data_IF_911112091706
#
_entry.id   IF_911112091706
#
_cell.length_a   1.000
_cell.length_b   1.000
_cell.length_c   1.000
_cell.angle_alpha   90.00
_cell.angle_beta   90.00
_cell.angle_gamma   90.00
#
_symmetry.space_group_name_H-M   'P 1'
#
loop_
_entity.id
_entity.type
_entity.pdbx_description
1 polymer ?
#
# COMPACT_ATOMS: atom_id res chain seq x y z
N UNK A 1 -1.77 -15.21 -17.64
CA UNK A 1 -2.11 -14.15 -17.72
C UNK A 1 -0.76 -12.91 -16.56
N UNK A 2 -0.70 -12.08 -17.02
CA UNK A 2 0.40 -11.03 -16.57
C UNK A 2 -1.13 -9.88 -15.84
N UNK A 3 -0.87 -9.97 -14.48
CA UNK A 3 -1.40 -8.37 -13.35
C UNK A 3 -0.44 -7.20 -13.26
N UNK A 4 -0.67 -6.02 -13.58
CA UNK A 4 -0.56 -4.98 -12.48
C UNK A 4 -1.36 -5.00 -11.79
N UNK A 5 -0.97 -4.99 -10.55
CA UNK A 5 -1.44 -5.25 -9.39
C UNK A 5 -1.60 -4.04 -8.36
N UNK A 6 -1.25 -2.88 -8.75
CA UNK A 6 -1.19 -1.58 -7.97
C UNK A 6 -1.28 -0.49 -9.04
N UNK A 7 -2.32 0.26 -8.78
CA UNK A 7 -2.77 1.24 -10.20
C UNK A 7 -3.79 2.09 -9.16
N UNK A 8 -3.28 3.37 -9.52
CA UNK A 8 -4.38 4.36 -8.69
C UNK A 8 -5.28 5.20 -9.83
N UNK A 9 -6.22 5.39 -10.30
CA UNK A 9 -6.97 6.52 -11.12
C UNK A 9 -7.93 7.95 -9.90
N UNK A 10 -8.54 8.35 -10.39
CA UNK A 10 -8.79 9.40 -9.87
C UNK A 10 -9.78 9.43 -8.27
N UNK A 11 -10.02 8.60 -7.87
CA UNK A 11 -10.26 8.38 -6.42
C UNK A 11 -9.18 8.60 -5.54
N UNK A 12 -7.88 8.68 -6.23
CA UNK A 12 -6.49 8.89 -5.43
C UNK A 12 -6.20 10.05 -5.37
N UNK A 13 -6.09 11.14 -4.13
CA UNK A 13 -5.68 12.61 -4.75
C UNK A 13 -4.83 12.67 -5.27
N UNK A 14 -3.61 11.57 -5.34
CA UNK A 14 -2.04 11.46 -6.46
C UNK A 14 -2.24 11.42 -7.67
N UNK A 15 -3.46 10.72 -8.20
CA UNK A 15 -3.82 10.40 -9.47
C UNK A 15 -4.79 11.23 -10.32
N UNK A 16 -4.59 11.44 -11.69
CA UNK A 16 -5.85 11.68 -12.50
C UNK A 16 -5.96 11.04 -13.42
N UNK A 17 -5.32 9.76 -13.81
CA UNK A 17 -5.46 8.99 -14.61
C UNK A 17 -7.08 8.78 -14.56
N UNK A 18 -7.57 8.45 -15.83
CA UNK A 18 -9.42 7.84 -15.50
C UNK A 18 -9.40 6.36 -15.86
N UNK A 19 -10.13 5.34 -14.93
CA UNK A 19 -10.01 4.35 -15.51
C UNK A 19 -10.02 3.46 -17.05
N UNK A 20 -10.74 4.09 -18.02
CA UNK A 20 -11.26 4.17 -19.15
C UNK A 20 -9.66 4.18 -20.13
N UNK A 21 -8.51 5.16 -19.74
CA UNK A 21 -7.17 5.25 -20.12
C UNK A 21 -6.18 4.13 -19.31
N UNK A 22 -6.73 3.80 -18.31
CA UNK A 22 -6.01 2.58 -17.80
C UNK A 22 -6.56 0.98 -18.53
N UNK A 23 -7.61 1.03 -18.69
CA UNK A 23 -7.88 -0.31 -18.88
C UNK A 23 -7.28 -0.16 -21.20
N UNK A 24 -7.28 0.82 -21.80
CA UNK A 24 -7.14 1.13 -22.74
C UNK A 24 -5.22 0.77 -22.78
N UNK A 25 -4.70 1.44 -22.15
CA UNK A 25 -3.33 0.85 -22.16
C UNK A 25 -3.27 -0.65 -21.56
N UNK A 26 -3.73 -1.37 -20.55
CA UNK A 26 -3.75 -2.62 -19.93
C UNK A 26 -3.98 -3.20 -21.74
N UNK A 27 -5.38 -2.88 -22.30
CA UNK A 27 -5.36 -4.00 -23.28
C UNK A 27 -4.59 -3.88 -24.36
N UNK A 28 -3.54 -2.68 -24.49
CA UNK A 28 -2.88 -2.59 -25.82
C UNK A 28 -1.23 -3.55 -25.32
N UNK A 29 -1.13 -3.52 -23.70
CA UNK A 29 0.15 -4.31 -23.48
C UNK A 29 -0.66 -5.76 -23.13
N UNK A 30 -1.85 -6.05 -23.24
CA UNK A 30 -2.16 -7.57 -23.32
C UNK A 30 -2.27 -8.21 -21.69
N UNK A 31 -2.67 -7.30 -20.89
CA UNK A 31 -2.17 -7.57 -19.44
C UNK A 31 -3.27 -7.58 -18.78
N UNK A 32 -3.97 -7.91 -17.28
CA UNK A 32 -4.52 -7.60 -16.51
C UNK A 32 -4.14 -6.18 -15.54
N UNK A 33 -5.02 -5.46 -15.03
CA UNK A 33 -5.13 -5.01 -14.30
C UNK A 33 -6.13 -4.52 -12.75
N UNK A 34 -5.41 -4.53 -11.92
CA UNK A 34 -6.20 -3.82 -10.66
C UNK A 34 -6.44 -2.51 -10.22
N UNK A 35 -7.42 -1.95 -10.51
CA UNK A 35 -7.05 -0.54 -9.93
C UNK A 35 -7.31 -0.90 -8.03
N UNK A 36 -6.67 0.15 -7.49
CA UNK A 36 -6.23 -0.17 -6.31
C UNK A 36 -5.99 1.18 -5.61
N UNK A 37 -7.50 1.83 -5.14
CA UNK A 37 -7.27 3.31 -4.95
C UNK A 37 -6.95 3.23 -3.66
N UNK A 38 -5.97 4.31 -3.30
CA UNK A 38 -5.86 4.86 -1.87
C UNK A 38 -6.86 4.88 -0.94
N UNK A 39 -6.68 4.22 0.39
CA UNK A 39 -7.62 4.34 1.52
C UNK A 39 -6.09 4.45 3.08
N UNK A 40 -6.28 5.72 3.49
CA UNK A 40 -5.14 5.91 4.15
C UNK A 40 -6.34 6.56 5.32
N UNK A 41 -7.10 5.68 6.56
CA UNK A 41 -7.61 6.17 7.13
C UNK A 41 -7.09 7.07 8.58
N UNK A 42 -7.34 7.93 9.14
CA UNK A 42 -6.63 8.76 9.67
C UNK A 42 -5.07 8.99 9.36
N UNK A 43 -5.46 9.39 8.21
CA UNK A 43 -3.57 10.02 7.62
C UNK A 43 -3.45 11.26 8.71
N UNK A 44 -2.28 11.25 9.36
CA UNK A 44 -1.76 11.89 9.74
C UNK A 44 -1.65 13.97 9.18
N UNK A 45 -1.73 14.24 8.18
CA UNK A 45 -1.39 15.70 8.24
C UNK A 45 -2.48 16.21 7.44
N UNK A 46 -4.08 15.15 7.27
CA UNK A 46 -4.85 15.54 6.78
C UNK A 46 -6.09 14.26 6.85
N UNK A 47 -6.81 13.58 7.84
CA UNK A 47 -7.69 12.45 7.91
C UNK A 47 -8.66 11.74 6.94
N UNK A 48 -8.80 12.64 6.29
CA UNK A 48 -9.58 11.79 4.89
C UNK A 48 -9.09 12.49 3.84
N UNK A 49 -7.52 12.73 3.47
CA UNK A 49 -7.19 12.79 2.21
C UNK A 49 -7.40 11.51 1.12
N UNK A 50 -6.83 10.61 1.87
CA UNK A 50 -7.00 9.35 1.29
C UNK A 50 -8.11 8.20 1.28
N UNK A 51 -9.19 8.86 1.47
CA UNK A 51 -10.77 8.74 1.92
C UNK A 51 -11.26 8.62 0.67
N UNK A 52 -12.01 7.69 0.02
CA UNK A 52 -13.41 7.74 -1.10
C UNK A 52 -14.69 7.38 -0.44
N UNK A 53 -15.96 7.65 -0.84
CA UNK A 53 -16.82 6.93 -1.27
C UNK A 53 -16.97 5.70 -1.84
N UNK A 54 -16.89 4.52 -1.29
CA UNK A 54 -16.31 3.07 -1.82
C UNK A 54 -17.67 2.64 -2.32
N UNK A 55 -19.12 3.19 -1.95
CA UNK A 55 -19.87 2.57 -3.02
C UNK A 55 -20.48 3.53 -4.39
N UNK A 56 -19.89 4.55 -4.26
CA UNK A 56 -19.20 5.64 -5.60
C UNK A 56 -18.33 4.64 -6.50
N UNK A 57 -17.30 4.66 -5.82
CA UNK A 57 -16.21 3.87 -6.52
C UNK A 57 -16.76 2.75 -7.54
N UNK A 58 -17.71 1.23 -6.69
CA UNK A 58 -18.11 0.45 -6.78
C UNK A 58 -19.08 0.81 -8.36
N UNK A 59 -20.21 1.90 -8.03
CA UNK A 59 -20.92 2.39 -8.81
C UNK A 59 -20.19 3.39 -10.18
N UNK A 60 -19.33 3.15 -10.00
CA UNK A 60 -18.71 4.06 -11.29
C UNK A 60 -17.58 3.43 -12.06
N UNK A 61 -16.67 2.49 -11.28
CA UNK A 61 -16.32 1.59 -11.94
C UNK A 61 -15.95 0.05 -12.27
N UNK A 62 -17.34 -0.16 -11.71
CA UNK A 62 -18.30 -1.29 -11.59
C UNK A 62 -18.49 -1.91 -13.13
N UNK A 63 -18.93 -1.02 -14.38
CA UNK A 63 -18.99 -1.08 -15.83
C UNK A 63 -17.59 -1.65 -16.50
N UNK A 64 -16.44 -1.53 -16.05
CA UNK A 64 -15.12 -1.94 -16.25
C UNK A 64 -14.98 -3.16 -16.13
N UNK A 65 -15.37 -3.47 -14.86
CA UNK A 65 -14.78 -5.16 -13.82
C UNK A 65 -15.26 -6.28 -15.14
N UNK A 66 -14.17 -6.97 -15.02
CA UNK A 66 -14.01 -8.11 -15.91
C UNK A 66 -12.88 -8.77 -15.36
N UNK A 67 -12.54 -9.65 -16.53
CA UNK A 67 -11.13 -11.12 -15.85
C UNK A 67 -10.10 -10.57 -15.94
N UNK A 68 -9.58 -9.24 -17.13
CA UNK A 68 -8.61 -8.25 -16.86
C UNK A 68 -8.66 -7.07 -16.30
N UNK A 69 -9.69 -6.86 -15.50
CA UNK A 69 -9.81 -5.09 -15.24
C UNK A 69 -10.48 -5.98 -13.86
N UNK A 70 -10.13 -6.01 -12.68
CA UNK A 70 -10.31 -5.95 -11.13
C UNK A 70 -10.39 -4.71 -10.18
N UNK A 71 -10.73 -4.70 -9.73
CA UNK A 71 -11.40 -3.58 -8.58
C UNK A 71 -10.79 -3.90 -6.95
N UNK A 72 -10.18 -3.32 -6.54
CA UNK A 72 -9.19 -3.65 -5.52
C UNK A 72 -8.77 -2.40 -4.22
N UNK A 73 -8.45 -2.23 -3.57
CA UNK A 73 -8.00 -1.02 -2.75
C UNK A 73 -6.49 -1.40 -2.03
N UNK A 74 -5.86 -0.17 -2.30
CA UNK A 74 -4.60 -0.32 -1.18
C UNK A 74 -4.79 0.96 0.37
N UNK A 75 -4.59 -0.39 1.19
CA UNK A 75 -4.72 0.08 2.46
C UNK A 75 -3.97 0.27 3.39
N UNK A 76 -3.52 2.06 3.43
CA UNK A 76 -2.56 2.29 4.41
C UNK A 76 -2.70 1.64 5.82
N UNK A 77 -1.85 0.61 6.08
CA UNK A 77 -2.48 0.24 7.54
C UNK A 77 -1.70 1.09 9.10
N UNK A 78 -2.37 1.11 9.56
CA UNK A 78 -2.54 2.03 10.84
C UNK A 78 -2.69 1.14 12.30
N UNK A 79 -2.00 1.24 13.34
CA UNK A 79 -2.70 0.24 14.82
C UNK A 79 -3.70 0.40 14.68
N UNK A 80 -3.99 1.82 15.11
CA UNK A 80 -5.66 2.84 15.23
C UNK A 80 -6.58 2.66 14.49
N UNK A 81 -6.01 1.92 13.08
CA UNK A 81 -7.08 1.88 12.31
C UNK A 81 -7.60 0.29 11.96
N UNK A 82 -6.72 -0.46 12.39
CA UNK A 82 -7.30 -1.83 12.31
C UNK A 82 -8.50 -2.69 12.57
N UNK A 83 -9.23 -2.35 13.50
CA UNK A 83 -10.91 -2.30 12.79
C UNK A 83 -11.41 -2.28 11.98
N UNK A 84 -11.52 -0.33 11.29
CA UNK A 84 -12.27 0.20 10.49
C UNK A 84 -11.57 -0.83 9.06
N UNK A 85 -10.47 -0.67 9.07
CA UNK A 85 -9.62 -1.28 7.65
C UNK A 85 -10.00 -3.13 7.63
N UNK A 86 -10.36 -3.50 8.35
CA UNK A 86 -11.19 -5.30 8.15
C UNK A 86 -12.12 -4.91 8.23
N UNK A 87 -12.89 -4.43 8.79
CA UNK A 87 -14.25 -4.32 8.87
C UNK A 87 -14.76 -3.47 6.74
N UNK A 88 -14.05 -2.80 6.61
CA UNK A 88 -14.18 -2.37 4.92
C UNK A 88 -13.79 -3.09 3.82
N UNK A 89 -12.33 -3.95 4.23
CA UNK A 89 -12.44 -4.51 3.67
C UNK A 89 -13.21 -6.07 3.28
N UNK A 90 -13.92 -6.43 4.39
CA UNK A 90 -15.17 -7.44 4.48
C UNK A 90 -16.25 -7.02 3.78
N UNK A 91 -16.86 -5.63 4.00
CA UNK A 91 -17.92 -5.37 3.62
C UNK A 91 -18.22 -5.46 2.08
N UNK A 92 -17.09 -4.44 1.39
CA UNK A 92 -17.08 -4.48 0.23
C UNK A 92 -16.29 -5.47 -0.92
N UNK A 93 -17.11 -5.64 -1.99
CA UNK A 93 -16.74 -7.11 -2.63
C UNK A 93 -15.39 -6.67 -3.67
N UNK A 94 -13.92 -6.18 -2.72
CA UNK A 94 -12.79 -5.93 -3.66
C UNK A 94 -12.65 -7.36 -4.21
N UNK A 95 -12.19 -7.35 -5.74
CA UNK A 95 -11.14 -8.76 -6.20
C UNK A 95 -10.06 -8.53 -5.29
N UNK A 96 -9.25 -7.24 -5.03
CA UNK A 96 -7.51 -7.42 -4.28
C UNK A 96 -7.35 -6.48 -3.90
N UNK A 97 -7.09 -6.64 -2.17
CA UNK A 97 -6.62 -5.75 -0.93
C UNK A 97 -5.45 -5.79 -1.02
N UNK A 98 -4.51 -4.50 -0.90
CA UNK A 98 -3.55 -4.42 -1.08
C UNK A 98 -3.21 -4.08 0.29
N UNK A 99 -2.36 -3.98 1.18
CA UNK A 99 -1.65 -3.50 2.86
C UNK A 99 -0.51 -2.79 2.03
N UNK A 100 -0.46 -2.07 2.79
CA UNK A 100 0.88 -0.19 2.77
C UNK A 100 1.14 0.12 3.84
N UNK A 101 2.17 0.53 4.08
CA UNK A 101 2.70 1.28 5.05
C UNK A 101 3.50 3.03 4.26
N UNK A 102 2.46 3.54 4.77
CA UNK A 102 2.78 4.95 4.01
C UNK A 102 2.96 6.07 5.67
N UNK A 103 2.53 5.15 6.80
CA UNK A 103 3.05 5.59 7.69
C UNK A 103 3.84 5.18 9.38
N UNK A 104 4.20 5.79 10.17
CA UNK A 104 4.95 5.05 10.86
C UNK A 104 4.72 5.45 12.36
N UNK A 105 4.14 4.82 13.47
CA UNK A 105 4.20 5.70 14.62
C UNK A 105 3.09 7.07 14.61
N UNK A 106 2.21 6.81 13.63
CA UNK A 106 1.06 8.02 13.51
C UNK A 106 2.39 9.19 12.59
N UNK A 107 3.18 8.93 12.06
CA UNK A 107 4.14 9.84 11.57
C UNK A 107 4.05 9.61 9.55
N UNK A 108 3.73 10.16 8.59
CA UNK A 108 4.07 10.26 7.49
C UNK A 108 5.51 10.45 7.11
N UNK A 109 5.47 9.08 6.27
CA UNK A 109 6.67 9.00 5.72
C UNK A 109 7.46 9.52 4.44
N UNK A 110 6.12 10.75 4.27
CA UNK A 110 6.86 11.63 3.10
C UNK A 110 7.60 12.72 3.86
N UNK A 111 7.20 13.06 4.59
CA UNK A 111 7.61 14.35 5.71
C UNK A 111 9.06 13.66 6.33
N UNK A 112 10.31 15.16 5.75
CA UNK A 112 11.63 14.95 6.41
C UNK A 112 11.51 14.87 8.01
N UNK A 113 10.57 15.69 8.69
CA UNK A 113 10.59 16.02 10.25
C UNK A 113 10.25 13.82 10.65
N UNK A 114 9.46 13.00 9.74
CA UNK A 114 9.42 11.80 9.93
C UNK A 114 10.93 10.82 10.71
N UNK A 115 11.81 11.53 9.93
CA UNK A 115 13.28 11.21 10.17
C UNK A 115 14.25 11.60 11.02
N UNK A 116 13.50 13.09 11.56
CA UNK A 116 14.51 13.55 12.69
C UNK A 116 15.01 13.25 13.74
N UNK A 117 16.54 13.63 13.65
CA UNK A 117 17.31 13.22 14.71
C UNK A 117 17.83 11.68 14.61
N UNK A 118 17.26 10.59 13.87
CA UNK A 118 17.78 9.61 13.70
C UNK A 118 18.68 9.41 12.29
N UNK A 119 19.72 8.21 12.85
CA UNK A 119 20.32 7.50 11.65
C UNK A 119 19.77 6.73 10.43
N UNK A 120 20.28 6.62 9.57
CA UNK A 120 19.41 5.71 8.94
C UNK A 120 19.12 4.42 9.39
N UNK A 121 19.82 4.07 9.94
CA UNK A 121 19.46 2.43 10.38
C UNK A 121 18.88 2.44 11.91
N UNK A 122 18.51 3.68 12.38
CA UNK A 122 17.63 3.98 13.58
C UNK A 122 15.90 4.16 12.59
N UNK A 123 15.83 4.78 11.74
CA UNK A 123 14.64 4.99 10.66
C UNK A 123 14.43 3.98 10.15
N UNK A 124 15.16 2.92 9.71
CA UNK A 124 15.05 1.45 8.83
C UNK A 124 14.23 0.83 9.87
N UNK A 125 15.13 0.60 11.48
CA UNK A 125 14.30 -0.35 12.18
C UNK A 125 13.17 0.25 12.72
N UNK A 126 12.77 1.62 12.80
CA UNK A 126 11.46 2.15 13.48
C UNK A 126 10.50 1.53 12.44
N UNK A 127 10.53 2.34 11.14
CA UNK A 127 9.84 1.75 10.35
C UNK A 127 9.63 -0.09 9.97
N UNK A 128 10.55 -0.98 10.05
CA UNK A 128 10.40 -2.52 10.16
C UNK A 128 9.44 -3.13 12.04
N UNK A 129 9.86 -2.29 12.97
CA UNK A 129 9.03 -2.60 14.25
C UNK A 129 7.82 -2.05 14.01
N UNK A 130 7.11 -1.19 13.22
CA UNK A 130 6.07 -0.74 13.17
C UNK A 130 5.40 -1.62 11.78
N UNK A 131 5.83 -1.99 11.35
CA UNK A 131 5.41 -2.64 10.02
C UNK A 131 4.87 -4.01 10.62
N UNK A 132 6.21 -4.37 11.34
CA UNK A 132 5.42 -5.84 12.06
C UNK A 132 4.31 -5.88 12.85
N UNK A 133 4.51 -4.43 13.38
CA UNK A 133 3.32 -4.55 14.60
C UNK A 133 1.91 -4.37 13.63
N UNK A 134 1.73 -3.68 12.76
CA UNK A 134 0.80 -3.77 11.65
C UNK A 134 0.03 -5.15 11.19
N UNK A 135 1.44 -5.39 10.92
CA UNK A 135 0.93 -6.64 10.07
C UNK A 135 0.59 -7.86 10.97
N UNK A 136 1.06 -7.87 12.16
CA UNK A 136 -0.13 -8.47 13.41
C UNK A 136 -1.54 -8.59 13.48
N UNK A 137 -1.20 -7.48 13.39
CA UNK A 137 -3.30 -6.72 13.43
C UNK A 137 -3.92 -6.87 12.55
N UNK A 138 -3.58 -6.85 11.60
CA UNK A 138 -4.04 -6.61 9.95
C UNK A 138 -3.98 -8.44 9.27
N UNK A 139 -5.28 -8.92 9.16
CA UNK A 139 -5.57 -10.38 8.27
C UNK A 139 -5.94 -10.19 7.39
N UNK A 140 -7.00 -9.36 6.81
CA UNK A 140 -7.93 -9.14 5.68
C UNK A 140 -7.57 -8.45 4.69
N UNK A 141 -6.02 -8.75 4.13
CA UNK A 141 -5.19 -8.60 2.84
C UNK A 141 -4.98 -9.44 2.11
N UNK A 142 -4.72 -9.36 0.38
CA UNK A 142 -3.93 -10.26 0.22
C UNK A 142 -2.88 -10.25 -0.47
N UNK A 143 -2.01 -9.42 -0.19
CA UNK A 143 -0.26 -8.89 -0.74
C UNK A 143 -0.06 -7.75 0.13
N UNK A 144 1.17 -7.41 0.88
CA UNK A 144 1.81 -6.47 1.47
C UNK A 144 2.96 -5.81 0.19
N UNK A 145 2.62 -4.61 0.03
CA UNK A 145 2.79 -3.20 -0.56
C UNK A 145 4.53 -2.84 -0.53
N UNK A 146 5.35 -2.44 -1.92
CA UNK A 146 6.25 -1.77 -1.61
C UNK A 146 6.96 -1.61 0.21
N UNK A 147 7.61 -2.41 0.39
CA UNK A 147 8.70 -2.37 1.73
C UNK A 147 9.35 -1.20 1.87
N UNK A 148 9.91 -0.94 0.28
CA UNK A 148 10.77 -0.06 0.57
C UNK A 148 10.36 1.26 0.05
N UNK A 149 9.44 1.80 0.41
CA UNK A 149 8.22 2.62 -0.01
C UNK A 149 9.07 3.91 1.35
N UNK A 150 9.66 4.08 2.41
CA UNK A 150 10.22 5.10 2.98
C UNK A 150 11.06 5.49 2.25
N UNK A 151 11.95 4.28 1.18
CA UNK A 151 12.99 4.97 0.51
C UNK A 151 12.60 5.85 -0.61
N UNK A 152 11.80 6.30 -1.13
CA UNK A 152 11.19 7.68 -2.08
C UNK A 152 11.47 8.93 -1.21
N UNK A 153 11.16 9.18 0.10
CA UNK A 153 11.50 10.21 0.88
C UNK A 153 12.66 10.84 1.91
N UNK A 154 13.04 8.93 2.08
CA UNK A 154 14.05 9.64 3.64
C UNK A 154 14.86 10.57 3.26
N UNK A 155 15.67 11.17 3.89
CA UNK A 155 16.42 12.31 3.76
C UNK A 155 18.58 12.19 3.72
N UNK A 156 18.53 10.86 3.36
CA UNK A 156 20.09 10.07 3.80
C UNK A 156 20.36 10.14 2.01
N UNK A 157 22.16 10.16 1.83
CA UNK A 157 22.19 10.08 0.98
C UNK A 157 22.27 8.82 0.40
N UNK A 158 22.39 7.87 1.04
CA UNK A 158 22.09 6.40 0.61
C UNK A 158 20.40 6.08 0.45
N UNK A 159 20.05 6.16 0.00
CA UNK A 159 18.07 5.48 -0.18
C UNK A 159 17.66 3.85 -0.38
N UNK A 160 18.50 3.62 -0.18
CA UNK A 160 18.58 2.03 -0.45
C UNK A 160 17.96 1.54 0.90
N UNK A 161 16.74 0.03 0.91
CA UNK A 161 16.43 -0.26 1.61
C UNK A 161 17.40 -1.53 1.73
N UNK A 162 18.51 -1.53 2.70
CA UNK A 162 19.62 -2.97 2.84
C UNK A 162 19.28 -4.07 3.99
N UNK A 163 19.01 -5.37 3.46
CA UNK A 163 18.64 -5.98 4.69
C UNK A 163 19.90 -6.34 5.51
N UNK A 164 21.10 -5.98 5.59
CA UNK A 164 22.34 -5.88 6.38
C UNK A 164 22.12 -4.89 7.69
N UNK A 165 21.19 -3.94 7.18
CA UNK A 165 21.04 -3.25 8.21
C UNK A 165 19.89 -3.56 9.17
N UNK A 166 19.49 -4.38 9.03
CA UNK A 166 18.08 -4.91 10.41
C UNK A 166 18.21 -6.11 9.85
N UNK A 167 19.21 -7.16 9.65
CA UNK A 167 18.49 -8.71 9.26
C UNK A 167 17.44 -9.24 9.96
N UNK A 168 17.29 -9.29 10.99
CA UNK A 168 16.79 -9.69 11.87
C UNK A 168 15.01 -9.63 12.16
N UNK A 169 14.82 -8.21 11.73
CA UNK A 169 13.29 -7.22 11.61
C UNK A 169 12.78 -7.85 9.87
N UNK A 170 13.74 -7.70 8.99
CA UNK A 170 13.70 -8.31 7.98
C UNK A 170 13.39 -9.90 8.34
N UNK A 171 13.85 -10.60 8.82
CA UNK A 171 13.62 -12.39 9.31
C UNK A 171 12.14 -12.32 9.37
N UNK A 172 11.92 -11.01 10.50
CA UNK A 172 10.67 -11.59 10.91
C UNK A 172 9.32 -11.01 10.35
N UNK A 173 9.49 -9.95 9.64
CA UNK A 173 8.55 -9.84 8.65
C UNK A 173 8.02 -10.73 7.33
N UNK A 174 9.41 -10.85 7.10
CA UNK A 174 9.18 -12.51 6.18
C UNK A 174 8.69 -13.42 6.24
N UNK A 175 9.03 -14.23 7.49
CA UNK A 175 8.56 -14.93 8.04
C UNK A 175 7.31 -14.89 8.54
N UNK A 176 6.94 -13.81 9.03
CA UNK A 176 4.89 -13.56 9.01
C UNK A 176 4.65 -13.03 8.26
N UNK A 177 4.89 -12.78 7.00
CA UNK A 177 4.16 -12.68 5.91
C UNK A 177 4.07 -14.39 5.04
N UNK A 178 5.06 -14.92 5.20
CA UNK A 178 4.98 -16.17 5.23
C UNK A 178 4.07 -17.24 5.87
N UNK A 179 3.86 -17.13 6.88
CA UNK A 179 2.87 -17.52 8.22
C UNK A 179 1.81 -17.60 7.75
N UNK A 180 1.71 -15.78 7.18
CA UNK A 180 0.16 -15.56 7.09
C UNK A 180 -0.21 -16.12 5.02
N UNK A 181 0.54 -16.80 4.36
CA UNK A 181 0.42 -16.82 3.22
C UNK A 181 0.18 -15.73 2.41
N UNK A 182 0.68 -14.50 2.81
CA UNK A 182 0.85 -13.20 2.14
C UNK A 182 2.15 -12.74 1.11
N UNK A 183 1.84 -12.76 0.07
CA UNK A 183 2.53 -12.69 -1.16
C UNK A 183 2.95 -11.09 -0.56
N UNK A 184 4.97 -10.81 -1.05
CA UNK A 184 5.23 -9.27 -1.03
C UNK A 184 5.51 -9.33 -2.40
N UNK A 185 4.95 -7.77 -2.86
CA UNK A 185 4.91 -7.33 -3.94
C UNK A 185 6.10 -6.45 -4.58
N UNK A 186 6.56 -6.72 -5.67
CA UNK A 186 7.83 -5.67 -6.49
C UNK A 186 6.93 -4.59 -6.74
N UNK A 187 7.41 -3.36 -6.44
CA UNK A 187 6.76 -2.30 -6.56
C UNK A 187 8.34 -1.92 -7.99
N UNK A 188 7.91 -1.33 -8.78
CA UNK A 188 8.65 -1.08 -10.13
C UNK A 188 8.84 0.39 -9.96
N UNK A 189 8.18 1.14 -9.46
CA UNK A 189 7.97 2.92 -9.76
C UNK A 189 9.39 3.03 -9.53
N UNK A 190 10.94 2.37 -8.91
CA UNK A 190 11.96 2.99 -8.56
C UNK A 190 13.03 2.05 -9.55
N UNK A 191 12.49 1.51 -10.33
CA UNK A 191 13.74 0.74 -11.50
C UNK A 191 13.74 1.36 -12.90
#
# INVERSE_FOLDING_TARGET
MIFDTHMHCDYSCDSHMKIAEAVAAAKQQNIGIVITEHWDDDYPTNPTAFMFDVEEYFERFGPFRSDKVLLGIEIGMQKQTTAADEALAEKYPFDYVLASMHCINGRDLYEERCYEGLAKVEAVREFLIDTLANLERHNNFDAFAHIDYMCRYMPYADKELILGEAPELFDQVFKLLIAKEKPLEINTRRL
#
